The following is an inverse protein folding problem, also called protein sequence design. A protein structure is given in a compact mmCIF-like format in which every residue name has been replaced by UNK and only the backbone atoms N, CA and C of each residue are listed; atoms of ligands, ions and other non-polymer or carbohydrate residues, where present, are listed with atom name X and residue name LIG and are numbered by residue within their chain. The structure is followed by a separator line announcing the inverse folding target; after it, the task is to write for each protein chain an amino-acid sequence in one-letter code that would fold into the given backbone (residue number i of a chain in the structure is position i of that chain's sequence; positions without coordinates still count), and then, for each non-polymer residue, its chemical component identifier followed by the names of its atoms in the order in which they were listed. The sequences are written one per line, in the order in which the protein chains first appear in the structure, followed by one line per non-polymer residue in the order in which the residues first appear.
data_IF_733470406596
#
_entry.id   IF_733470406596
#
_cell.length_a   1.000
_cell.length_b   1.000
_cell.length_c   1.000
_cell.angle_alpha   90.00
_cell.angle_beta   90.00
_cell.angle_gamma   90.00
#
_symmetry.space_group_name_H-M   'P 1'
#
loop_
_entity.id
_entity.type
_entity.pdbx_description
1 polymer ?
#
# COMPACT_ATOMS: atom_id res chain seq x y z
N UNK A 1 -4.33 -17.58 -7.82
CA UNK A 1 -4.31 -16.76 -6.76
C UNK A 1 -5.82 -17.49 -5.42
N UNK A 2 -5.09 -18.36 -4.87
CA UNK A 2 -6.27 -18.25 -3.80
C UNK A 2 -6.38 -17.73 -2.51
N UNK A 3 -6.80 -16.57 -2.47
CA UNK A 3 -7.39 -15.35 -1.15
C UNK A 3 -7.84 -16.14 0.22
N UNK A 4 -7.01 -16.05 1.27
CA UNK A 4 -7.27 -16.49 2.23
C UNK A 4 -8.08 -15.59 3.36
N UNK A 5 -9.10 -15.79 3.84
CA UNK A 5 -9.45 -14.82 4.88
C UNK A 5 -9.11 -14.79 5.96
N UNK A 6 -8.41 -14.05 6.63
CA UNK A 6 -8.18 -13.94 7.78
C UNK A 6 -7.75 -12.93 8.97
N UNK A 7 -7.75 -12.34 10.07
CA UNK A 7 -7.83 -11.24 11.16
C UNK A 7 -7.19 -10.49 10.40
N UNK A 8 -5.45 -10.63 10.36
CA UNK A 8 -4.25 -10.49 9.47
C UNK A 8 -4.54 -9.57 7.58
N UNK A 9 -5.47 -10.10 7.48
CA UNK A 9 -5.77 -9.71 6.13
C UNK A 9 -6.58 -8.53 6.38
N UNK A 10 -7.50 -7.90 7.50
CA UNK A 10 -8.51 -7.11 8.01
C UNK A 10 -7.58 -5.82 8.22
N UNK A 11 -6.56 -6.73 9.58
CA UNK A 11 -5.27 -5.83 9.86
C UNK A 11 -4.64 -4.88 8.48
N UNK A 12 -3.96 -5.26 7.57
CA UNK A 12 -3.84 -5.05 5.99
C UNK A 12 -4.58 -3.54 6.07
N UNK A 13 -6.21 -4.21 5.00
CA UNK A 13 -6.76 -3.59 4.77
C UNK A 13 -6.93 -2.01 6.03
N UNK A 14 -6.91 -2.04 6.80
CA UNK A 14 -7.29 -1.01 8.41
C UNK A 14 -6.03 0.02 7.79
N UNK A 15 -4.55 -0.59 7.85
CA UNK A 15 -3.39 -0.14 7.51
C UNK A 15 -3.69 0.80 6.08
N UNK A 16 -4.37 0.45 5.29
CA UNK A 16 -4.45 1.33 4.33
C UNK A 16 -5.48 1.87 4.33
N UNK A 17 -7.03 1.85 4.48
CA UNK A 17 -7.47 2.64 4.59
C UNK A 17 -7.06 3.75 6.12
N UNK A 18 -6.37 3.85 6.93
CA UNK A 18 -5.61 4.70 7.66
C UNK A 18 -4.68 5.59 6.28
N UNK A 19 -4.05 5.24 5.66
CA UNK A 19 -3.01 5.91 4.81
C UNK A 19 -3.93 6.94 3.65
N UNK A 20 -5.52 5.65 3.51
CA UNK A 20 -6.33 6.88 2.53
C UNK A 20 -6.67 8.05 3.24
N UNK A 21 -6.82 7.80 4.49
CA UNK A 21 -7.42 9.01 5.87
C UNK A 21 -6.79 10.34 5.08
N UNK A 22 -5.31 9.79 5.63
CA UNK A 22 -4.42 10.62 6.11
C UNK A 22 -3.69 11.27 4.62
N UNK A 23 -4.08 10.83 3.84
CA UNK A 23 -3.40 11.24 2.28
C UNK A 23 -4.72 11.92 1.44
N UNK A 24 -6.14 11.35 1.67
CA UNK A 24 -7.30 12.19 0.97
C UNK A 24 -6.85 11.33 -0.52
N UNK A 25 -6.27 9.88 -0.51
CA UNK A 25 -5.80 9.35 -1.67
C UNK A 25 -6.20 8.22 -1.71
N UNK A 26 -7.34 7.63 -2.98
CA UNK A 26 -7.40 6.18 -3.16
C UNK A 26 -5.77 5.35 -2.64
N UNK A 27 -6.33 4.49 -2.37
CA UNK A 27 -4.46 3.19 -2.56
C UNK A 27 -4.30 3.05 -3.66
N UNK A 28 -5.47 2.82 -4.99
CA UNK A 28 -5.37 2.84 -6.36
C UNK A 28 -4.84 3.97 -7.30
N UNK A 29 -4.94 4.95 -6.41
CA UNK A 29 -4.70 5.89 -7.83
C UNK A 29 -3.43 6.52 -7.74
N UNK A 30 -3.14 6.68 -8.56
CA UNK A 30 -1.17 6.43 -9.22
C UNK A 30 -0.65 8.01 -9.06
N UNK A 31 -0.20 8.75 -8.01
CA UNK A 31 0.61 9.76 -8.35
C UNK A 31 1.44 9.70 -8.77
N UNK A 32 2.43 10.80 -9.97
CA UNK A 32 3.77 11.21 -10.66
C UNK A 32 3.48 11.10 -11.93
N UNK A 33 4.38 12.13 -13.18
CA UNK A 33 4.64 11.92 -14.10
C UNK A 33 4.30 10.38 -14.90
N UNK A 34 3.96 10.49 -16.14
CA UNK A 34 4.33 9.09 -16.90
C UNK A 34 5.45 7.76 -16.11
N UNK A 35 6.59 8.52 -16.00
CA UNK A 35 7.51 7.83 -15.21
C UNK A 35 7.74 7.22 -14.17
N UNK A 36 7.26 8.03 -12.97
CA UNK A 36 7.38 7.73 -11.25
C UNK A 36 5.54 7.70 -10.89
N UNK A 37 4.80 7.17 -11.66
CA UNK A 37 3.78 6.46 -11.59
C UNK A 37 3.93 5.75 -9.78
N UNK A 38 3.36 6.25 -8.67
CA UNK A 38 3.77 5.44 -7.32
C UNK A 38 1.98 5.30 -6.56
N UNK A 39 2.26 4.04 -6.36
CA UNK A 39 0.94 3.50 -5.37
C UNK A 39 1.04 4.48 -3.67
N UNK A 40 0.10 4.85 -3.51
CA UNK A 40 -0.47 5.27 -2.23
C UNK A 40 0.91 4.70 -1.04
N UNK A 41 0.93 3.48 -0.83
CA UNK A 41 1.79 2.46 0.24
C UNK A 41 2.85 3.02 -0.54
N UNK A 42 3.70 2.85 -1.53
CA UNK A 42 4.88 3.71 -2.14
C UNK A 42 5.48 4.61 -1.66
N UNK A 43 4.55 5.60 -1.86
CA UNK A 43 5.06 6.69 -1.68
C UNK A 43 4.71 6.79 0.04
N UNK A 44 4.24 6.39 0.54
CA UNK A 44 3.99 6.33 2.10
C UNK A 44 5.20 5.67 2.83
N UNK A 45 5.63 4.31 1.94
CA UNK A 45 7.05 4.28 2.49
C UNK A 45 8.09 5.25 2.34
N UNK A 46 8.12 6.00 0.81
CA UNK A 46 9.47 6.85 0.62
C UNK A 46 9.72 7.95 1.17
N UNK A 47 8.28 8.38 2.05
CA UNK A 47 8.21 9.28 2.96
C UNK A 47 8.57 9.23 4.25
N UNK A 48 8.03 7.93 4.80
CA UNK A 48 8.48 7.33 6.31
C UNK A 48 10.38 7.07 6.02
N UNK A 49 10.63 6.39 4.58
CA UNK A 49 12.17 6.23 4.82
C UNK A 49 13.08 7.94 4.69
N UNK A 50 12.26 9.02 4.20
CA UNK A 50 12.98 10.30 4.29
C UNK A 50 13.05 10.96 5.81
N UNK A 51 12.18 10.12 6.59
CA UNK A 51 11.43 11.54 7.41
C UNK A 51 10.56 12.40 7.10
N UNK A 52 9.83 12.16 6.02
CA UNK A 52 9.06 13.36 5.47
C UNK A 52 7.53 13.09 5.55
N UNK A 53 6.89 12.23 6.68
CA UNK A 53 5.92 11.68 7.09
C UNK A 53 4.47 12.37 6.50
N UNK A 54 5.13 13.91 7.14
CA UNK A 54 4.03 14.87 6.80
C UNK A 54 3.45 15.13 5.49
N UNK A 55 4.46 15.13 4.24
CA UNK A 55 4.40 15.87 2.94
C UNK A 55 3.45 14.03 2.21
N UNK A 56 2.89 13.68 3.45
CA UNK A 56 1.73 12.49 2.66
C UNK A 56 0.06 13.00 3.56
N UNK A 57 0.38 14.21 3.99
CA UNK A 57 -1.20 14.88 4.93
C UNK A 57 -1.68 15.33 3.47
N UNK A 58 -3.23 15.48 3.68
CA UNK A 58 -3.76 16.43 2.74
C UNK A 58 -3.60 17.60 2.22
N UNK A 59 -3.34 18.36 1.60
CA UNK A 59 -3.02 19.79 1.47
C UNK A 59 -4.51 20.68 1.46
N UNK A 60 -3.98 21.62 2.43
CA UNK A 60 -5.15 22.82 3.20
C UNK A 60 -5.49 22.47 4.51
N UNK A 61 -5.02 20.91 4.90
CA UNK A 61 -4.98 20.96 6.46
C UNK A 61 -4.26 22.36 7.43
N UNK A 62 -5.10 22.35 8.18
CA UNK A 62 -4.37 23.80 9.22
C UNK A 62 -3.68 23.27 9.98
N UNK A 63 -1.87 23.45 9.77
CA UNK A 63 -1.07 23.28 10.98
C UNK A 63 -1.56 23.15 12.28
N UNK A 64 -2.41 23.83 12.83
CA UNK A 64 -3.19 24.57 13.88
C UNK A 64 -4.12 22.99 14.54
N UNK A 65 -4.79 22.17 13.57
CA UNK A 65 -5.34 21.54 14.03
C UNK A 65 -5.20 19.72 13.89
N UNK A 66 -3.95 19.93 14.04
CA UNK A 66 -3.20 18.20 14.22
C UNK A 66 -2.09 18.53 14.99
N UNK A 67 -1.71 17.50 15.93
CA UNK A 67 -0.35 16.89 16.38
C UNK A 67 0.60 16.61 15.48
N UNK A 68 1.70 17.22 14.66
CA UNK A 68 2.54 16.30 13.67
C UNK A 68 3.14 14.62 14.55
N UNK A 69 3.28 14.90 15.10
CA UNK A 69 4.01 13.60 16.18
C UNK A 69 2.70 12.71 15.99
N UNK A 70 1.57 13.03 16.54
CA UNK A 70 0.62 11.85 16.78
C UNK A 70 0.40 11.39 14.69
N UNK A 71 0.35 12.44 14.07
CA UNK A 71 0.29 12.10 12.74
C UNK A 71 1.28 10.68 12.37
N UNK A 72 2.86 11.65 12.29
CA UNK A 72 3.73 10.68 12.13
C UNK A 72 3.39 9.49 12.53
N UNK A 73 3.14 9.20 13.64
CA UNK A 73 3.08 7.65 14.31
C UNK A 73 1.72 7.04 14.14
N UNK A 74 0.82 7.63 13.39
CA UNK A 74 -0.11 7.00 12.90
C UNK A 74 0.09 6.42 11.55
N UNK A 75 1.01 6.78 11.03
CA UNK A 75 1.48 6.44 9.93
C UNK A 75 2.27 5.51 9.72
N UNK A 76 3.35 5.19 10.71
CA UNK A 76 3.98 4.44 11.51
C UNK A 76 3.29 3.25 11.46
N UNK A 77 1.98 3.13 12.65
CA UNK A 77 1.37 2.20 12.58
C UNK A 77 0.76 1.27 11.33
N UNK A 78 0.39 2.65 10.70
CA UNK A 78 -0.30 2.06 9.39
C UNK A 78 0.67 1.15 8.67
N UNK A 79 1.61 1.73 8.42
CA UNK A 79 3.28 0.52 7.86
C UNK A 79 3.38 -0.52 8.53
N UNK A 80 3.45 -0.66 9.98
CA UNK A 80 3.22 -1.56 10.51
C UNK A 80 1.91 -2.90 9.84
N UNK A 81 0.76 -2.37 9.96
CA UNK A 81 0.11 -2.75 9.72
C UNK A 81 -0.04 -3.54 8.00
N UNK A 82 0.54 -3.01 7.25
CA UNK A 82 0.57 -3.01 6.03
C UNK A 82 1.65 -4.23 5.52
N UNK A 83 2.54 -4.86 6.53
CA UNK A 83 3.76 -5.23 6.47
C UNK A 83 3.45 -6.66 5.41
N UNK A 84 4.58 -7.20 4.70
CA UNK A 84 4.12 -8.06 3.38
C UNK A 84 3.98 -9.46 4.28
N UNK A 85 4.40 -9.84 5.56
CA UNK A 85 4.05 -11.01 5.78
C UNK A 85 3.06 -10.96 7.16
N UNK A 86 2.22 -11.84 7.14
CA UNK A 86 0.72 -11.66 7.82
C UNK A 86 1.55 -11.89 9.63
N UNK A 87 2.42 -12.42 10.08
CA UNK A 87 3.12 -12.69 11.03
C UNK A 87 3.37 -11.23 11.36
N UNK A 88 4.09 -10.57 10.99
CA UNK A 88 4.76 -8.82 11.20
C UNK A 88 3.88 -7.79 11.54
N UNK A 89 2.95 -8.24 10.76
CA UNK A 89 1.29 -7.11 11.14
C UNK A 89 1.10 -7.02 12.49
N UNK A 90 0.61 -6.25 12.95
CA UNK A 90 0.22 -6.33 14.56
C UNK A 90 -1.36 -7.04 14.73
N UNK A 91 -1.68 -7.38 15.97
CA UNK A 91 -2.92 -7.61 16.38
C UNK A 91 -3.82 -6.45 16.17
N UNK A 92 -5.52 -6.64 15.97
CA UNK A 92 -6.02 -5.25 15.94
C UNK A 92 -6.05 -4.87 17.43
N UNK A 93 -6.02 -5.92 18.74
CA UNK A 93 -5.63 -5.31 19.71
C UNK A 93 -4.33 -4.85 19.75
N UNK A 94 -3.35 -5.25 19.81
CA UNK A 94 -2.10 -4.59 19.54
C UNK A 94 -2.14 -3.01 19.25
N UNK A 95 -3.15 -3.23 17.61
CA UNK A 95 -3.21 -1.66 17.02
C UNK A 95 -3.66 -0.76 18.05
N UNK A 96 -4.92 -1.01 18.63
CA UNK A 96 -5.55 -0.12 19.42
C UNK A 96 -4.86 0.10 20.43
N UNK A 97 -3.98 -0.48 21.53
CA UNK A 97 -2.76 -0.21 22.17
C UNK A 97 -1.93 0.62 21.50
N UNK A 98 -1.28 0.52 20.82
CA UNK A 98 -0.35 1.76 19.69
C UNK A 98 -1.06 2.67 19.70
N UNK A 99 -2.57 2.84 19.26
CA UNK A 99 -3.38 4.24 18.86
C UNK A 99 -3.44 4.70 20.22
N UNK A 100 -3.60 4.25 21.38
CA UNK A 100 -3.75 4.84 22.64
C UNK A 100 -2.17 5.51 23.39
N UNK A 101 -1.68 4.73 23.22
CA UNK A 101 -0.25 5.00 24.09
C UNK A 101 0.56 5.68 23.14
N UNK A 102 0.94 6.95 23.68
CA UNK A 102 2.17 7.99 23.11
C UNK A 102 3.54 7.27 23.12
N UNK A 103 3.99 5.90 23.83
CA UNK A 103 5.36 5.86 23.49
C UNK A 103 5.73 4.47 23.28
N UNK A 104 4.62 3.83 22.76
CA UNK A 104 4.49 2.44 22.13
C UNK A 104 5.25 1.59 20.95
N UNK A 105 5.81 2.96 20.43
CA UNK A 105 6.00 2.94 18.66
C UNK A 105 7.40 2.68 18.71
N UNK A 106 8.15 3.14 19.41
CA UNK A 106 9.48 4.10 19.41
C UNK A 106 10.59 2.22 19.54
N UNK A 107 9.72 0.99 19.96
CA UNK A 107 10.50 -0.22 19.40
C UNK A 107 9.72 -1.40 18.29
N UNK A 108 8.89 -0.46 17.47
CA UNK A 108 8.90 -1.16 16.63
C UNK A 108 8.68 -0.36 14.78
N UNK A 109 9.63 -0.73 13.83
CA UNK A 109 10.01 -0.03 12.78
C UNK A 109 9.25 -1.02 11.50
N UNK A 110 8.71 -0.63 10.76
CA UNK A 110 8.12 -1.21 9.71
C UNK A 110 8.65 -1.45 8.97
N UNK A 111 9.09 -2.73 8.36
CA UNK A 111 10.25 -2.80 7.03
C UNK A 111 9.41 -2.55 5.88
N UNK A 112 10.47 -3.03 4.80
CA UNK A 112 9.93 -2.48 3.42
C UNK A 112 8.69 -3.30 2.82
N UNK A 113 7.39 -2.57 2.64
CA UNK A 113 6.00 -3.29 2.11
C UNK A 113 6.48 -3.86 0.74
N UNK A 114 5.85 -4.96 0.27
CA UNK A 114 6.25 -5.67 -0.89
C UNK A 114 5.30 -5.01 -1.96
N UNK A 115 5.72 -4.31 -2.65
CA UNK A 115 5.01 -3.36 -3.89
C UNK A 115 4.88 -4.14 -5.06
N UNK A 116 3.39 -4.26 -5.25
CA UNK A 116 2.81 -5.24 -6.74
C UNK A 116 3.28 -4.57 -7.90
N UNK A 117 4.41 -4.22 -8.65
CA UNK A 117 4.94 -3.46 -9.93
C UNK A 117 3.70 -4.05 -10.72
N UNK A 118 2.86 -3.32 -11.14
CA UNK A 118 2.02 -3.62 -12.63
C UNK A 118 3.09 -2.99 -13.77
N UNK A 119 3.56 -3.84 -13.64
CA UNK A 119 3.98 -3.27 -15.04
C UNK A 119 3.42 -2.56 -16.17
N UNK A 120 3.13 -1.31 -16.10
CA UNK A 120 2.16 -0.45 -17.34
C UNK A 120 3.39 -0.85 -18.39
N UNK A 121 2.54 -1.71 -19.59
CA UNK A 121 3.42 -1.61 -20.72
C UNK A 121 3.01 -0.25 -21.37
N UNK A 122 3.77 0.74 -21.89
CA UNK A 122 4.08 1.33 -22.79
C UNK A 122 4.09 0.96 -23.67
N UNK A 123 2.66 0.71 -24.86
CA UNK A 123 2.38 0.00 -25.87
C UNK A 123 2.40 1.50 -26.92
N UNK A 124 3.61 1.54 -27.29
CA UNK A 124 4.25 2.08 -28.37
C UNK A 124 5.38 1.27 -29.32
N UNK A 125 5.13 1.56 -30.86
CA UNK A 125 6.04 1.16 -31.64
C UNK A 125 7.05 -0.38 -31.73
N UNK A 126 6.34 -1.28 -33.00
CA UNK A 126 6.90 -2.17 -33.30
C UNK A 126 7.91 -3.05 -32.93
N UNK A 127 7.79 -4.14 -32.73
CA UNK A 127 8.67 -5.21 -33.07
C UNK A 127 7.93 -6.23 -33.07
N UNK A 128 8.07 -6.99 -34.41
CA UNK A 128 7.58 -8.39 -34.89
C UNK A 128 8.43 -9.60 -33.94
N UNK A 129 8.10 -10.22 -33.32
CA UNK A 129 8.55 -11.56 -32.90
C UNK A 129 7.31 -12.65 -33.22
N UNK A 130 7.26 -13.28 -34.12
CA UNK A 130 6.26 -14.49 -34.22
C UNK A 130 6.45 -15.35 -33.53
N UNK A 131 5.67 -15.89 -32.55
CA UNK A 131 5.95 -17.44 -32.01
C UNK A 131 4.38 -17.92 -32.69
N UNK A 132 4.85 -19.04 -33.26
CA UNK A 132 3.71 -20.20 -33.65
C UNK A 132 3.35 -20.56 -32.29
N UNK A 133 2.01 -20.79 -31.85
CA UNK A 133 1.31 -21.75 -30.99
C UNK A 133 0.34 -22.43 -31.90
N UNK A 134 -0.03 -23.72 -32.21
CA UNK A 134 -0.63 -24.59 -32.62
C UNK A 134 -1.03 -25.06 -31.76
N UNK A 135 -2.42 -24.11 -31.89
CA UNK A 135 -4.11 -24.61 -31.18
C UNK A 135 -4.42 -26.05 -31.84
N UNK A 136 -4.71 -27.20 -31.38
CA UNK A 136 -5.85 -27.84 -31.92
C UNK A 136 -7.09 -27.54 -31.14
N UNK A 137 -7.91 -27.55 -31.94
CA UNK A 137 -9.33 -27.23 -32.08
C UNK A 137 -9.90 -28.50 -31.35
N UNK A 138 -10.62 -29.15 -30.28
CA UNK A 138 -11.29 -29.96 -30.18
C UNK A 138 -12.86 -29.60 -30.25
N UNK A 139 -13.30 -29.74 -31.79
CA UNK A 139 -15.09 -28.97 -31.53
C UNK A 139 -15.87 -30.36 -30.76
N UNK A 140 -16.26 -29.77 -29.35
CA UNK A 140 -18.15 -30.66 -29.21
C UNK A 140 -18.53 -30.38 -30.18
N UNK A 141 -19.54 -31.07 -31.06
CA UNK A 141 -20.75 -30.42 -31.29
C UNK A 141 -21.80 -30.60 -30.39
N UNK A 142 -22.44 -29.93 -30.12
CA UNK A 142 -23.99 -29.79 -29.21
C UNK A 142 -24.88 -30.28 -30.73
N UNK A 143 -25.77 -31.75 -30.54
CA UNK A 143 -27.18 -32.10 -30.61
C UNK A 143 -26.85 -33.27 -30.98
#
# INVERSE_FOLDING_TARGET
MHGQLSEKADTYSFGIVVLEIISGQKSTDVKGDEESSEYLLQRSWKLYERGSHLELLEEGIDPDEYDAEEVKRIIEIALLCTQATAAARPTMSEVVVLLKSRNSVEHLRPTMPVFVGTNVMTREGNSTSSSNANASISIVSAR
#
